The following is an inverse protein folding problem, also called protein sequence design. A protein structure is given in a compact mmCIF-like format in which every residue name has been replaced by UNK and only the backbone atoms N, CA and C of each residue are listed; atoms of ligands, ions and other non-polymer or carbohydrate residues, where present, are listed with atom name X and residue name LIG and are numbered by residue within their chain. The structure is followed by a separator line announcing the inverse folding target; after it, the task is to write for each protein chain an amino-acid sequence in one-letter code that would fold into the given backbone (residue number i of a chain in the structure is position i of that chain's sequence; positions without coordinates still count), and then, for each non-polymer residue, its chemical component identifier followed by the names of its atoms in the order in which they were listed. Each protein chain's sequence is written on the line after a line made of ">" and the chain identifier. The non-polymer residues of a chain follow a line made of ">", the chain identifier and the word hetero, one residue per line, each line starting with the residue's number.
data_IF_545557640931
#
_entry.id   IF_545557640931
#
_cell.length_a   1.000
_cell.length_b   1.000
_cell.length_c   1.000
_cell.angle_alpha   90.00
_cell.angle_beta   90.00
_cell.angle_gamma   90.00
#
_symmetry.space_group_name_H-M   'P 1'
#
loop_
_entity.id
_entity.type
_entity.pdbx_description
1 polymer ?
#
# COMPACT_ATOMS: atom_id res chain seq x y z
N UNK A 1 -7.71 10.11 -16.57
CA UNK A 1 -6.88 10.57 -15.37
C UNK A 1 -6.16 10.00 -14.72
N UNK A 2 -5.09 10.22 -14.91
CA UNK A 2 -3.57 9.81 -14.80
C UNK A 2 -3.64 8.76 -13.52
N UNK A 3 -4.23 9.38 -12.44
CA UNK A 3 -4.00 8.22 -11.42
C UNK A 3 -5.10 7.15 -10.59
N UNK A 4 -6.36 7.43 -11.49
CA UNK A 4 -7.70 7.19 -11.18
C UNK A 4 -7.55 5.73 -10.86
N UNK A 5 -6.38 4.94 -11.01
CA UNK A 5 -6.80 3.51 -11.05
C UNK A 5 -6.05 2.57 -10.04
N UNK A 6 -4.99 3.56 -9.16
CA UNK A 6 -4.31 3.02 -8.38
C UNK A 6 -5.10 2.70 -7.02
N UNK A 7 -5.10 1.74 -6.25
CA UNK A 7 -5.32 1.12 -4.93
C UNK A 7 -4.26 2.26 -4.15
N UNK A 8 -5.56 2.16 -3.21
CA UNK A 8 -4.87 3.06 -1.61
C UNK A 8 -3.43 2.14 -1.51
N UNK A 9 -2.95 0.86 -1.07
CA UNK A 9 -1.57 0.53 -1.02
C UNK A 9 -0.76 1.14 -1.65
N UNK A 10 -0.91 1.06 -3.35
CA UNK A 10 -0.13 1.60 -4.30
C UNK A 10 -0.13 3.24 -4.11
N UNK A 11 -0.94 3.40 -4.06
CA UNK A 11 -0.79 5.12 -3.72
C UNK A 11 0.43 5.66 -2.54
N UNK A 12 -0.17 5.01 -1.25
CA UNK A 12 0.97 5.13 -0.22
C UNK A 12 2.79 4.67 -0.68
N UNK A 13 2.68 3.78 -1.43
CA UNK A 13 3.97 2.97 -1.76
C UNK A 13 4.64 4.44 -2.10
N UNK A 14 4.27 4.93 -3.59
CA UNK A 14 4.77 5.83 -4.35
C UNK A 14 5.16 7.39 -3.65
N UNK A 15 3.88 7.91 -3.06
CA UNK A 15 4.30 8.34 -2.02
C UNK A 15 5.29 8.70 -1.14
N UNK A 16 5.19 7.47 -0.27
CA UNK A 16 6.65 7.11 0.47
C UNK A 16 7.43 6.66 -0.23
N UNK A 17 7.90 6.83 -1.69
CA UNK A 17 8.87 6.69 -2.33
C UNK A 17 10.02 7.75 -2.13
N UNK A 18 11.09 7.20 -1.14
CA UNK A 18 12.17 7.67 -1.19
C UNK A 18 13.24 6.81 -1.36
N UNK A 19 14.42 7.06 -2.49
CA UNK A 19 15.25 5.91 -2.83
C UNK A 19 16.63 6.67 -2.33
N UNK A 20 16.63 7.46 -1.57
CA UNK A 20 18.20 7.72 -1.67
C UNK A 20 18.33 7.55 -0.27
N UNK A 21 17.27 7.63 0.65
CA UNK A 21 17.29 7.90 2.20
C UNK A 21 16.53 7.00 2.95
N UNK A 22 16.45 6.07 3.12
CA UNK A 22 15.78 4.88 4.50
C UNK A 22 16.13 3.99 5.28
N UNK A 23 16.71 4.64 6.46
CA UNK A 23 17.08 3.44 7.78
C UNK A 23 16.37 2.79 7.63
N UNK A 24 16.59 0.93 8.21
CA UNK A 24 16.07 0.27 8.52
C UNK A 24 14.28 0.88 9.60
N UNK A 25 14.70 1.39 9.95
CA UNK A 25 13.45 1.67 10.83
C UNK A 25 12.28 2.25 9.82
N UNK A 26 12.84 3.60 8.76
CA UNK A 26 11.85 4.15 7.54
C UNK A 26 11.21 2.93 6.94
N UNK A 27 12.47 2.01 6.38
CA UNK A 27 11.68 0.81 5.78
C UNK A 27 10.33 0.34 6.16
N UNK A 28 10.55 -0.42 7.38
CA UNK A 28 9.55 -0.91 8.25
C UNK A 28 8.11 0.17 8.78
N UNK A 29 8.28 1.52 8.65
CA UNK A 29 7.38 2.12 8.84
C UNK A 29 6.97 2.73 7.42
N UNK A 30 7.26 2.37 6.54
CA UNK A 30 6.93 2.44 4.95
C UNK A 30 5.82 0.55 4.43
N UNK A 31 6.67 0.07 5.25
CA UNK A 31 5.92 -1.71 5.21
C UNK A 31 4.71 -1.36 5.84
N UNK A 32 4.70 -0.97 7.29
CA UNK A 32 3.56 -0.67 7.93
C UNK A 32 2.11 0.13 7.37
N UNK A 33 2.75 1.28 6.63
CA UNK A 33 1.95 2.89 6.17
C UNK A 33 1.02 1.63 5.00
N UNK A 34 2.33 0.93 4.11
CA UNK A 34 1.41 0.32 2.69
C UNK A 34 0.14 -1.03 3.56
N UNK A 35 0.87 -1.21 4.67
CA UNK A 35 -0.11 -2.49 5.18
C UNK A 35 -1.52 -2.02 5.66
N UNK A 36 -1.23 -0.66 6.59
CA UNK A 36 -2.59 0.32 6.54
C UNK A 36 -3.50 0.85 5.85
N UNK A 37 -2.95 1.03 4.79
CA UNK A 37 -3.47 1.26 3.61
C UNK A 37 -4.46 0.37 2.72
N UNK A 38 -3.56 -0.93 2.63
CA UNK A 38 -4.49 -1.82 2.10
C UNK A 38 -5.78 -2.68 3.01
N UNK A 39 -5.44 -2.57 4.29
CA UNK A 39 -6.76 -3.24 5.27
C UNK A 39 -7.87 -2.09 5.26
N UNK A 40 -7.42 -0.47 5.01
CA UNK A 40 -7.85 0.60 5.11
C UNK A 40 -9.21 0.59 4.25
N UNK A 41 -8.09 0.05 3.04
CA UNK A 41 -9.34 0.13 1.50
C UNK A 41 -10.16 -1.66 1.26
N UNK A 42 -9.51 -2.05 1.75
CA UNK A 42 -10.27 -3.77 2.26
C UNK A 42 -11.49 -3.15 3.24
N UNK A 43 -12.07 -2.40 3.84
CA UNK A 43 -12.70 -2.25 4.90
C UNK A 43 -13.62 -1.20 4.48
N UNK A 44 -13.00 -0.07 3.61
CA UNK A 44 -14.16 0.97 2.75
C UNK A 44 -14.72 -0.01 1.94
N UNK A 45 -14.23 -0.86 1.20
CA UNK A 45 -15.13 -1.75 0.27
C UNK A 45 -15.62 -2.63 0.71
N UNK A 46 -15.98 -2.74 2.15
CA UNK A 46 -16.76 -3.76 3.02
C UNK A 46 -16.25 -5.29 2.90
N UNK A 47 -15.26 -5.17 2.60
CA UNK A 47 -14.57 -7.08 2.91
C UNK A 47 -13.76 -7.06 3.97
N UNK A 48 -13.36 -6.46 5.08
CA UNK A 48 -13.34 -6.38 6.30
C UNK A 48 -14.41 -5.86 6.76
N UNK A 49 -14.68 -5.99 8.36
CA UNK A 49 -15.71 -5.68 9.42
C UNK A 49 -14.84 -5.49 10.43
N UNK A 50 -15.02 -4.78 11.52
CA UNK A 50 -14.96 -4.61 12.43
C UNK A 50 -15.72 -5.49 13.74
N UNK A 51 -15.61 -6.70 14.21
CA UNK A 51 -15.74 -7.05 14.84
C UNK A 51 -14.68 -6.84 16.34
N UNK A 52 -15.49 -5.77 17.60
CA UNK A 52 -15.22 -5.65 18.95
C UNK A 52 -13.38 -5.60 18.48
N UNK A 53 -12.91 -4.52 17.66
CA UNK A 53 -11.52 -4.39 17.81
C UNK A 53 -10.92 -5.49 16.74
N UNK A 54 -11.22 -6.45 16.21
CA UNK A 54 -10.64 -7.68 15.20
C UNK A 54 -11.31 -7.32 14.15
N UNK A 55 -10.21 -7.85 13.01
CA UNK A 55 -10.67 -7.14 11.45
C UNK A 55 -11.16 -9.00 11.53
N UNK A 56 -12.09 -8.54 10.81
CA UNK A 56 -13.23 -9.93 10.36
C UNK A 56 -13.69 -9.78 9.05
N UNK A 57 -13.18 -10.78 7.71
CA UNK A 57 -13.72 -10.96 6.41
C UNK A 57 -15.01 -10.81 6.32
N UNK A 58 -16.01 -9.89 5.93
CA UNK A 58 -17.20 -10.42 5.75
C UNK A 58 -17.83 -11.62 4.92
N UNK A 59 -17.27 -11.91 4.13
CA UNK A 59 -17.69 -13.17 3.34
C UNK A 59 -16.41 -14.45 2.97
N UNK A 60 -16.29 -15.50 2.54
CA UNK A 60 -15.64 -15.99 2.30
C UNK A 60 -14.95 -16.04 0.51
N UNK A 61 -16.08 -15.53 -0.35
CA UNK A 61 -16.23 -15.66 -1.66
C UNK A 61 -15.99 -13.91 -2.32
N UNK A 62 -16.04 -12.78 -1.89
CA UNK A 62 -15.66 -11.70 -2.36
C UNK A 62 -13.91 -11.35 -2.51
N UNK A 63 -14.56 -10.55 -3.36
CA UNK A 63 -12.89 -10.11 -4.02
C UNK A 63 -12.67 -8.84 -4.79
N UNK A 64 -11.72 -8.01 -4.47
CA UNK A 64 -11.62 -6.65 -4.86
C UNK A 64 -11.07 -6.20 -6.59
N UNK A 65 -10.87 -8.01 -6.86
CA UNK A 65 -9.77 -8.27 -8.56
C UNK A 65 -8.45 -7.24 -8.37
N UNK A 66 -8.36 -6.39 -7.29
CA UNK A 66 -6.77 -5.93 -7.17
C UNK A 66 -5.81 -7.41 -6.51
N UNK A 67 -4.99 -7.75 -6.85
CA UNK A 67 -4.20 -9.64 -6.71
C UNK A 67 -3.70 -9.29 -5.25
N UNK A 68 -3.10 -7.42 -5.21
CA UNK A 68 -2.31 -6.96 -3.46
C UNK A 68 -3.47 -7.21 -2.32
N UNK A 69 -4.33 -6.28 -2.37
CA UNK A 69 -5.81 -6.91 -1.73
C UNK A 69 -6.67 -7.93 -1.47
N UNK A 70 -6.91 -8.79 -2.43
CA UNK A 70 -7.29 -10.31 -2.55
C UNK A 70 -6.10 -11.10 -2.08
N UNK A 71 -4.79 -11.09 -2.01
CA UNK A 71 -4.14 -11.88 -1.64
C UNK A 71 -4.05 -11.31 0.05
N UNK A 72 -4.05 -10.07 0.52
CA UNK A 72 -4.59 -9.91 1.98
C UNK A 72 -5.26 -9.96 2.63
N UNK A 73 -6.95 -10.33 1.69
CA UNK A 73 -7.54 -10.87 2.21
C UNK A 73 -7.64 -12.27 2.52
N UNK A 74 -7.33 -13.31 1.64
CA UNK A 74 -7.16 -14.36 1.79
C UNK A 74 -6.43 -14.57 2.89
N UNK A 75 -5.37 -14.28 2.91
CA UNK A 75 -4.19 -14.60 4.45
C UNK A 75 -5.50 -14.34 5.60
N UNK A 76 -6.59 -12.98 5.38
CA UNK A 76 -7.05 -12.70 6.96
C UNK A 76 -7.90 -13.91 7.16
N UNK A 77 -7.99 -14.45 6.07
CA UNK A 77 -9.83 -15.66 6.00
C UNK A 77 -9.03 -16.83 6.32
N UNK A 78 -7.44 -17.25 6.49
CA UNK A 78 -7.18 -18.12 6.27
C UNK A 78 -6.30 -18.65 8.11
N UNK A 79 -5.97 -17.04 8.74
CA UNK A 79 -5.12 -16.80 9.92
C UNK A 79 -6.19 -16.76 10.95
N UNK A 80 -5.73 -17.25 12.63
CA UNK A 80 -6.21 -16.67 13.31
C UNK A 80 -6.88 -15.75 13.79
N UNK A 81 -8.13 -15.46 14.53
CA UNK A 81 -8.78 -13.63 14.29
C UNK A 81 -7.30 -12.79 15.12
N UNK A 82 -7.33 -11.44 14.72
CA UNK A 82 -6.43 -10.78 15.03
C UNK A 82 -6.93 -8.84 15.01
N UNK A 83 -6.30 -8.47 15.92
CA UNK A 83 -6.68 -7.26 15.77
C UNK A 83 -6.38 -6.27 14.91
N UNK A 84 -6.89 -5.10 14.44
CA UNK A 84 -6.50 -4.47 13.55
C UNK A 84 -5.17 -4.10 13.56
N UNK A 85 -4.56 -3.60 14.61
CA UNK A 85 -3.15 -3.28 15.26
C UNK A 85 -1.90 -4.34 14.92
N UNK A 86 -2.10 -5.81 15.02
CA UNK A 86 -1.72 -6.96 14.95
C UNK A 86 -1.17 -6.66 13.37
N UNK A 87 -2.72 -6.71 12.59
CA UNK A 87 -2.42 -7.02 11.06
C UNK A 87 -1.96 -6.01 10.50
N UNK A 88 -1.54 -4.85 11.29
CA UNK A 88 -0.98 -3.66 10.34
C UNK A 88 0.76 -4.25 10.56
N UNK A 89 0.98 -5.03 11.36
CA UNK A 89 2.37 -5.46 11.53
C UNK A 89 2.67 -6.92 10.67
N UNK A 90 1.68 -7.61 11.19
CA UNK A 90 1.57 -9.13 11.03
C UNK A 90 2.34 -9.24 9.50
N UNK A 91 3.11 -9.66 8.64
CA UNK A 91 3.57 -9.93 7.36
C UNK A 91 3.12 -8.35 6.23
N UNK A 92 3.82 -7.45 6.93
CA UNK A 92 3.64 -5.84 6.40
C UNK A 92 4.35 -5.87 5.13
N UNK A 93 5.33 -6.57 5.16
CA UNK A 93 6.41 -6.51 4.26
C UNK A 93 6.27 -7.79 3.46
N UNK A 94 5.34 -8.43 3.41
CA UNK A 94 4.77 -9.53 2.14
C UNK A 94 3.78 -8.72 1.31
N UNK A 95 3.01 -7.89 2.01
CA UNK A 95 2.20 -7.05 0.88
C UNK A 95 3.01 -5.68 0.80
N UNK A 96 3.78 -4.92 1.10
CA UNK A 96 4.69 -4.16 0.54
C UNK A 96 5.56 -4.49 -1.16
N UNK A 97 6.21 -5.73 -0.72
CA UNK A 97 6.51 -6.44 -1.38
C UNK A 97 5.97 -6.47 -2.82
N UNK A 98 4.81 -7.32 -2.83
CA UNK A 98 3.75 -7.40 -3.59
C UNK A 98 2.82 -6.24 -4.50
N UNK A 99 2.92 -4.82 -3.56
CA UNK A 99 2.78 -3.87 -4.40
C UNK A 99 3.63 -3.18 -5.44
N UNK A 100 5.04 -3.30 -4.57
CA UNK A 100 6.02 -3.17 -5.75
C UNK A 100 5.93 -3.97 -6.67
N UNK A 101 5.83 -5.29 -6.89
CA UNK A 101 6.05 -6.21 -8.14
C UNK A 101 4.75 -5.52 -9.11
N UNK A 102 3.35 -5.15 -8.68
CA UNK A 102 2.38 -5.23 -8.64
C UNK A 102 2.73 -3.27 -9.46
N UNK A 103 3.21 -2.62 -9.30
CA UNK A 103 4.02 -0.99 -9.39
C UNK A 103 4.64 -1.51 -10.40
N UNK A 104 5.74 -2.35 -11.03
CA UNK A 104 6.13 -2.62 -11.73
C UNK A 104 5.66 -3.04 -13.44
N UNK A 105 4.61 -4.26 -12.53
CA UNK A 105 3.49 -4.57 -13.97
C UNK A 105 3.29 -3.84 -14.73
N UNK A 106 2.73 -2.66 -13.87
CA UNK A 106 2.31 -1.77 -14.16
C UNK A 106 2.64 -0.34 -14.67
N UNK A 107 3.96 -0.32 -15.02
CA UNK A 107 4.79 0.36 -15.36
C UNK A 107 5.35 1.43 -14.52
N UNK A 108 4.95 1.72 -13.46
CA UNK A 108 5.23 2.89 -12.04
C UNK A 108 6.84 2.44 -11.94
N UNK A 109 7.19 1.28 -11.56
CA UNK A 109 8.40 0.93 -11.07
C UNK A 109 9.41 0.12 -11.79
N UNK A 110 10.60 0.13 -11.80
CA UNK A 110 11.30 -0.98 -12.97
C UNK A 110 12.38 -1.29 -11.80
N UNK A 111 12.45 -2.83 -12.16
CA UNK A 111 13.33 -3.54 -11.12
C UNK A 111 14.81 -3.09 -12.02
N UNK A 112 16.02 -3.44 -11.10
CA UNK A 112 17.18 -3.08 -11.76
C UNK A 112 17.55 -4.63 -11.21
N UNK A 113 18.84 -4.99 -11.51
CA UNK A 113 19.49 -5.99 -10.88
C UNK A 113 20.90 -5.47 -10.25
N UNK A 114 20.67 -5.62 -9.30
CA UNK A 114 22.22 -5.32 -8.49
C UNK A 114 23.14 -6.17 -8.30
N UNK A 115 24.71 -6.06 -8.21
CA UNK A 115 25.34 -7.25 -6.65
C UNK A 115 25.63 -6.15 -6.02
N UNK A 116 25.59 -6.98 -4.35
CA UNK A 116 25.87 -6.63 -3.40
C UNK A 116 27.35 -7.38 -2.97
N UNK A 117 28.30 -6.85 -2.39
CA UNK A 117 29.57 -7.56 -2.36
C UNK A 117 30.14 -8.09 -3.45
N UNK A 118 30.01 -8.06 -4.50
CA UNK A 118 30.18 -8.64 -6.11
C UNK A 118 29.52 -9.87 -6.21
N UNK A 119 28.63 -10.56 -5.58
CA UNK A 119 28.33 -12.01 -5.45
C UNK A 119 26.75 -12.27 -5.22
N UNK A 120 26.52 -10.78 -4.54
CA UNK A 120 24.94 -11.34 -4.15
C UNK A 120 24.10 -10.47 -4.65
N UNK A 121 23.16 -11.27 -6.00
CA UNK A 121 22.14 -10.18 -6.95
C UNK A 121 21.08 -9.81 -5.45
N UNK A 122 21.22 -8.72 -5.48
CA UNK A 122 19.95 -7.60 -4.90
C UNK A 122 18.83 -7.08 -5.90
N UNK A 123 18.00 -6.66 -5.87
CA UNK A 123 17.20 -5.93 -6.71
C UNK A 123 16.53 -4.14 -6.48
N UNK A 124 17.32 -3.18 -7.10
CA UNK A 124 17.20 -2.13 -6.85
C UNK A 124 15.38 -1.80 -7.78
N UNK A 125 14.68 -1.26 -6.97
CA UNK A 125 13.47 -0.48 -7.67
C UNK A 125 13.94 0.90 -7.96
N UNK A 126 13.11 1.27 -9.24
CA UNK A 126 13.55 2.80 -9.60
C UNK A 126 12.29 2.80 -10.04
N UNK A 127 11.60 4.73 -9.68
CA UNK A 127 10.82 5.13 -10.36
C UNK A 127 10.57 5.11 -11.64
N UNK A 128 9.71 4.56 -12.72
CA UNK A 128 9.67 4.71 -14.34
C UNK A 128 9.16 5.27 -14.32
N UNK A 129 7.76 6.43 -13.64
CA UNK A 129 7.13 7.21 -13.95
C UNK A 129 7.08 8.31 -12.72
N UNK A 130 8.32 9.06 -12.89
CA UNK A 130 8.16 10.07 -11.46
C UNK A 130 6.89 11.37 -11.79
N UNK A 131 6.81 11.54 -12.88
CA UNK A 131 5.42 12.64 -13.25
C UNK A 131 4.28 11.67 -12.38
N UNK A 132 4.17 10.94 -12.65
CA UNK A 132 3.13 10.28 -11.75
C UNK A 132 2.84 10.16 -10.24
N UNK A 133 4.02 9.73 -9.53
CA UNK A 133 4.66 9.88 -7.76
C UNK A 133 4.77 11.62 -7.48
N UNK A 134 5.18 12.41 -8.60
CA UNK A 134 5.15 13.81 -8.46
C UNK A 134 3.91 14.28 -8.00
N UNK A 135 2.90 14.25 -9.36
CA UNK A 135 1.15 14.06 -9.28
C UNK A 135 0.78 14.15 -7.71
N UNK A 136 0.94 12.86 -7.54
CA UNK A 136 0.21 12.02 -6.49
C UNK A 136 0.62 13.05 -5.29
N UNK A 137 2.22 13.30 -5.20
CA UNK A 137 2.74 14.28 -4.09
C UNK A 137 1.65 15.81 -3.80
N UNK A 138 2.09 16.17 -5.12
CA UNK A 138 1.58 17.72 -5.30
C UNK A 138 -0.20 17.55 -5.25
N UNK A 139 -1.16 16.65 -5.25
CA UNK A 139 -2.21 16.21 -4.80
C UNK A 139 -2.85 16.34 -3.45
N UNK A 140 -1.72 15.44 -3.04
CA UNK A 140 -1.59 14.80 -1.62
C UNK A 140 -1.88 16.09 -0.58
N UNK A 141 -0.55 17.18 -0.76
CA UNK A 141 -0.21 18.08 -0.39
C UNK A 141 -1.58 19.46 -0.59
N UNK A 142 -2.33 19.57 -2.04
CA UNK A 142 -3.33 20.28 -1.89
C UNK A 142 -4.30 20.14 -1.17
N UNK A 143 -4.84 18.43 -0.60
CA UNK A 143 -5.46 17.95 0.23
C UNK A 143 -5.48 18.79 1.05
N UNK A 144 -4.07 18.60 1.80
CA UNK A 144 -3.26 18.89 2.96
C UNK A 144 -3.46 20.02 3.50
N UNK A 145 -2.72 21.08 2.42
CA UNK A 145 -3.17 22.85 2.95
C UNK A 145 -4.13 23.18 1.88
N UNK A 146 -4.92 23.15 1.59
CA UNK A 146 -6.12 23.23 0.88
C UNK A 146 -7.32 23.82 1.43
N UNK A 147 -7.78 24.59 0.96
CA UNK A 147 -8.99 25.73 1.87
C UNK A 147 -10.31 24.64 2.30
N UNK A 148 -10.38 23.17 1.95
CA UNK A 148 -11.15 22.48 2.00
C UNK A 148 -11.28 21.74 3.92
N UNK A 149 -12.54 22.06 4.23
CA UNK A 149 -12.48 21.35 5.59
C UNK A 149 -12.59 19.80 5.20
N UNK A 150 -11.82 18.96 6.35
CA UNK A 150 -11.53 18.00 6.43
C UNK A 150 -12.73 17.03 6.35
N UNK A 151 -14.11 17.39 6.57
CA UNK A 151 -15.45 16.54 6.82
C UNK A 151 -16.07 16.79 5.23
N UNK A 152 -15.51 17.85 4.15
CA UNK A 152 -16.07 17.80 2.68
C UNK A 152 -14.84 16.67 2.07
N UNK A 153 -13.80 16.23 2.58
CA UNK A 153 -13.05 14.84 1.69
C UNK A 153 -13.86 14.17 1.71
N UNK A 154 -13.68 13.53 0.06
CA UNK A 154 -13.94 12.29 -0.59
C UNK A 154 -13.66 11.32 0.81
N UNK A 155 -14.67 10.09 0.98
CA UNK A 155 -14.05 8.82 2.19
C UNK A 155 -12.93 8.13 1.74
N UNK A 156 -12.63 7.91 0.20
CA UNK A 156 -11.34 7.30 -0.40
C UNK A 156 -10.23 8.18 -0.07
N UNK A 157 -9.94 9.37 0.70
CA UNK A 157 -9.11 10.39 0.91
C UNK A 157 -8.98 10.69 2.19
N UNK A 158 -10.20 10.68 3.13
CA UNK A 158 -10.32 11.53 3.99
C UNK A 158 -9.98 9.92 5.25
#
# INVERSE_FOLDING_TARGET
>A
MPNGSLSLPARLCLLAWDPERSSAAETARVHHLVRAGALTELAQRGLLTDDEGIATPADLDSRTGDAVLDGLLELVRESLPHRWRTWVRLHARVTFDAVREQLVAEGYLRAEKKRVLGVFPSVEYVLARAAAARALREEARHLLEGPLPAGEVSERDA
#
